data_IF_353240165631
#
_entry.id   IF_353240165631
#
_cell.length_a   1.000
_cell.length_b   1.000
_cell.length_c   1.000
_cell.angle_alpha   90.00
_cell.angle_beta   90.00
_cell.angle_gamma   90.00
#
_symmetry.space_group_name_H-M   'P 1'
#
loop_
_entity.id
_entity.type
_entity.pdbx_description
1 polymer ?
#
# COMPACT_ATOMS: atom_id res chain seq x y z
N UNK A 1 -20.11 23.22 -5.59
CA UNK A 1 -19.28 22.46 -4.44
C UNK A 1 -20.63 21.15 -4.69
N UNK A 2 -21.40 20.98 -5.60
CA UNK A 2 -22.31 19.53 -6.26
C UNK A 2 -21.57 18.97 -7.29
N UNK A 3 -20.51 19.99 -8.00
CA UNK A 3 -20.29 19.64 -9.26
C UNK A 3 -19.12 18.52 -9.29
N UNK A 4 -18.18 18.96 -8.26
CA UNK A 4 -16.94 18.51 -7.40
C UNK A 4 -16.73 17.34 -7.30
N UNK A 5 -17.93 17.36 -6.36
CA UNK A 5 -18.61 15.69 -5.46
C UNK A 5 -18.71 15.09 -6.58
N UNK A 6 -19.63 15.07 -7.40
CA UNK A 6 -20.20 13.93 -8.64
C UNK A 6 -18.71 13.61 -9.72
N UNK A 7 -18.17 14.24 -10.10
CA UNK A 7 -16.98 14.03 -10.54
C UNK A 7 -16.06 13.30 -10.50
N UNK A 8 -15.56 13.27 -9.03
CA UNK A 8 -14.79 12.56 -8.04
C UNK A 8 -15.57 11.41 -7.74
N UNK A 9 -17.05 11.33 -7.44
CA UNK A 9 -17.40 10.23 -7.28
C UNK A 9 -17.21 9.25 -8.61
N UNK A 10 -17.60 9.60 -9.69
CA UNK A 10 -17.29 9.34 -10.57
C UNK A 10 -15.88 9.05 -11.10
N UNK A 11 -14.66 9.13 -11.30
CA UNK A 11 -13.38 8.88 -10.88
C UNK A 11 -12.96 7.77 -9.74
N UNK A 12 -13.71 8.13 -8.82
CA UNK A 12 -13.34 7.22 -8.05
C UNK A 12 -14.00 5.69 -8.05
N UNK A 13 -15.73 5.57 -8.83
CA UNK A 13 -16.28 4.47 -8.96
C UNK A 13 -15.33 4.00 -10.60
N UNK A 14 -14.42 4.38 -11.17
CA UNK A 14 -13.65 3.48 -12.40
C UNK A 14 -12.36 3.15 -11.65
N UNK A 15 -11.85 3.59 -9.58
CA UNK A 15 -10.76 2.85 -9.30
C UNK A 15 -11.82 1.60 -9.16
N UNK A 16 -12.67 0.88 -9.45
CA UNK A 16 -13.77 -0.24 -8.64
C UNK A 16 -13.81 -0.82 -9.61
N UNK A 17 -13.74 -0.55 -10.80
CA UNK A 17 -14.39 -1.59 -12.31
C UNK A 17 -13.27 -2.20 -12.94
N UNK A 18 -12.40 -2.61 -12.05
CA UNK A 18 -11.22 -3.29 -12.49
C UNK A 18 -10.58 -2.65 -13.86
N UNK A 19 -10.39 -1.39 -14.10
CA UNK A 19 -9.81 -0.54 -15.46
C UNK A 19 -8.29 -0.31 -14.60
N UNK A 20 -7.57 -0.63 -15.60
CA UNK A 20 -5.77 -0.24 -14.96
C UNK A 20 -5.72 1.70 -14.66
N UNK A 21 -5.15 2.07 -13.55
CA UNK A 21 -5.09 3.52 -13.15
C UNK A 21 -4.36 3.97 -14.46
N UNK A 22 -4.95 5.17 -14.67
CA UNK A 22 -4.64 6.16 -15.12
C UNK A 22 -4.47 7.31 -14.36
N UNK A 23 -3.69 8.83 -15.64
CA UNK A 23 -3.62 9.74 -14.50
C UNK A 23 -4.59 10.63 -13.76
N UNK A 24 -5.55 10.19 -14.46
CA UNK A 24 -6.93 10.77 -13.95
C UNK A 24 -7.35 10.51 -12.55
N UNK A 25 -7.06 9.02 -12.40
CA UNK A 25 -7.38 8.48 -11.24
C UNK A 25 -6.83 8.98 -10.04
N UNK A 26 -5.56 8.95 -10.45
CA UNK A 26 -3.92 9.18 -8.94
C UNK A 26 -4.10 10.61 -9.17
N UNK A 27 -4.73 11.55 -9.83
CA UNK A 27 -5.69 13.12 -9.34
C UNK A 27 -6.99 13.11 -8.35
N UNK A 28 -7.37 12.23 -8.84
CA UNK A 28 -8.63 11.86 -7.78
C UNK A 28 -8.40 11.10 -6.17
N UNK A 29 -7.15 10.19 -6.45
CA UNK A 29 -6.53 9.58 -5.37
C UNK A 29 -5.94 10.59 -4.41
N UNK A 30 -5.69 11.38 -4.85
CA UNK A 30 -4.78 12.55 -4.14
C UNK A 30 -5.77 13.70 -3.49
N UNK A 31 -6.74 13.73 -4.21
CA UNK A 31 -7.80 15.15 -3.81
C UNK A 31 -8.35 14.28 -3.03
N UNK A 32 -8.99 13.21 -2.71
CA UNK A 32 -9.50 12.34 -1.85
C UNK A 32 -8.47 11.86 -0.58
N UNK A 33 -7.34 11.47 -0.52
CA UNK A 33 -6.44 11.21 0.29
C UNK A 33 -6.30 12.84 1.40
N UNK A 34 -6.11 13.63 0.47
CA UNK A 34 -5.78 14.96 1.19
C UNK A 34 -7.38 15.60 1.84
N UNK A 35 -8.85 15.19 1.17
CA UNK A 35 -9.31 15.52 2.75
C UNK A 35 -9.52 14.78 3.54
N UNK A 36 -9.66 13.70 3.54
CA UNK A 36 -9.60 12.57 4.76
C UNK A 36 -8.44 12.59 5.47
N UNK A 37 -7.56 12.95 5.27
CA UNK A 37 -6.13 13.77 6.04
C UNK A 37 -6.95 14.11 7.40
N UNK A 38 -7.06 14.08 8.86
CA UNK A 38 -7.33 14.36 9.54
C UNK A 38 -6.18 15.03 9.72
N UNK A 39 -5.88 16.72 10.65
CA UNK A 39 -4.56 17.44 10.91
C UNK A 39 -4.12 16.54 12.14
N UNK A 40 -3.49 16.16 12.30
CA UNK A 40 -2.77 15.29 13.06
C UNK A 40 -3.18 16.01 14.54
N UNK A 41 -3.97 15.09 15.82
CA UNK A 41 -3.98 15.54 16.77
C UNK A 41 -2.43 16.38 17.39
N UNK A 42 -2.44 17.48 18.28
CA UNK A 42 -0.89 17.81 18.20
C UNK A 42 -0.59 16.65 19.24
N UNK A 43 0.75 16.25 18.32
CA UNK A 43 1.79 15.01 18.97
C UNK A 43 1.45 15.08 20.83
N UNK A 44 1.16 14.44 21.21
CA UNK A 44 1.02 14.11 22.78
C UNK A 44 2.71 13.73 22.91
N UNK A 45 3.59 14.84 22.72
CA UNK A 45 4.67 14.24 22.36
C UNK A 45 5.50 13.40 23.72
N UNK A 46 5.34 11.95 23.93
CA UNK A 46 6.94 11.34 24.27
C UNK A 46 7.80 11.45 22.84
N UNK A 47 8.76 12.04 23.23
CA UNK A 47 9.87 11.83 22.62
C UNK A 47 10.66 10.61 22.36
N UNK A 48 10.03 9.75 22.86
CA UNK A 48 10.14 8.36 22.51
C UNK A 48 9.99 7.13 22.51
N UNK A 49 8.95 7.30 21.48
CA UNK A 49 8.06 6.27 20.48
C UNK A 49 8.72 6.46 19.59
N UNK A 50 9.68 5.15 19.06
CA UNK A 50 10.40 4.81 17.62
C UNK A 50 9.01 4.84 16.95
N UNK A 51 9.43 5.50 15.60
CA UNK A 51 8.72 5.49 14.14
C UNK A 51 9.00 4.59 12.99
N UNK A 52 7.70 4.39 12.65
CA UNK A 52 8.49 3.44 11.62
C UNK A 52 7.58 3.87 10.44
N UNK A 53 7.99 3.91 8.96
CA UNK A 53 7.03 4.34 7.82
C UNK A 53 6.76 2.99 6.82
N UNK A 54 5.40 3.17 5.65
CA UNK A 54 5.14 2.09 5.30
C UNK A 54 4.57 2.68 4.06
N UNK A 55 4.94 2.28 2.80
CA UNK A 55 4.49 2.36 1.32
C UNK A 55 3.21 1.66 1.21
N UNK A 56 2.00 2.04 0.58
CA UNK A 56 1.22 1.05 -0.04
C UNK A 56 0.79 1.34 -1.53
N UNK A 57 1.99 0.69 -2.13
CA UNK A 57 2.01 0.87 -3.34
C UNK A 57 1.01 0.22 -4.11
N UNK A 58 0.28 1.43 -4.75
CA UNK A 58 -0.68 1.14 -6.03
C UNK A 58 -0.02 1.02 -7.26
N UNK A 59 -0.26 0.25 -8.17
CA UNK A 59 0.31 -0.09 -9.52
C UNK A 59 -0.50 -0.72 -10.77
N UNK A 60 -0.19 -0.63 -11.91
CA UNK A 60 -1.18 -1.68 -12.52
C UNK A 60 -0.01 -2.76 -13.36
N UNK A 61 -0.87 -4.12 -13.08
CA UNK A 61 0.16 -5.42 -13.62
C UNK A 61 -0.67 -5.78 -14.20
N UNK A 62 -0.44 -6.49 -15.38
CA UNK A 62 -0.85 -7.58 -16.59
C UNK A 62 -2.59 -6.11 -17.25
N UNK A 63 -2.19 -5.16 -16.88
CA UNK A 63 -3.46 -4.41 -17.35
C UNK A 63 -4.43 -3.96 -16.45
N UNK A 64 -4.71 -4.47 -14.86
CA UNK A 64 -5.46 -4.64 -14.07
C UNK A 64 -4.28 -3.48 -12.77
N UNK A 65 -5.64 -2.62 -12.03
CA UNK A 65 -5.15 -2.02 -11.31
C UNK A 65 -5.10 -3.17 -9.47
N UNK A 66 -3.88 -3.14 -9.41
CA UNK A 66 -3.02 -4.04 -8.05
C UNK A 66 -2.32 -3.12 -7.16
N UNK A 67 -2.17 -3.57 -6.05
CA UNK A 67 -1.51 -3.70 -4.77
C UNK A 67 -0.34 -4.25 -4.49
N UNK A 68 0.91 -4.16 -4.40
CA UNK A 68 2.24 -4.90 -4.12
C UNK A 68 2.27 -5.27 -3.09
N UNK A 69 2.49 -5.99 -2.54
CA UNK A 69 2.63 -6.68 -0.86
C UNK A 69 4.16 -8.12 -0.98
N UNK A 70 4.80 -7.90 0.07
CA UNK A 70 5.60 -8.73 0.57
C UNK A 70 5.25 -9.75 1.53
N UNK A 71 5.85 -11.02 1.04
CA UNK A 71 6.41 -11.92 2.49
C UNK A 71 7.68 -11.74 3.11
N UNK A 72 7.65 -11.45 4.69
CA UNK A 72 8.81 -10.89 5.16
C UNK A 72 9.83 -12.16 5.15
N UNK A 73 11.13 -12.51 4.91
CA UNK A 73 12.00 -12.99 5.17
C UNK A 73 12.07 -13.92 6.36
N UNK A 74 12.86 -15.18 6.54
CA UNK A 74 13.45 -15.38 7.71
C UNK A 74 13.73 -15.25 9.13
N UNK A 75 14.52 -13.86 8.36
CA UNK A 75 15.46 -13.37 9.61
C UNK A 75 15.13 -12.52 10.42
N UNK A 76 14.08 -11.59 10.17
CA UNK A 76 13.36 -10.35 10.36
C UNK A 76 12.23 -11.18 11.16
N UNK A 77 11.66 -10.55 12.17
CA UNK A 77 10.50 -10.59 13.30
C UNK A 77 9.63 -11.04 12.37
N UNK A 78 8.61 -11.75 12.62
CA UNK A 78 7.43 -11.61 11.60
C UNK A 78 6.98 -12.66 10.59
N UNK A 79 8.70 -13.37 10.46
CA UNK A 79 9.03 -14.44 9.17
C UNK A 79 7.79 -14.99 8.66
N UNK A 80 7.00 -14.31 7.04
CA UNK A 80 6.15 -15.47 6.83
C UNK A 80 4.72 -14.63 6.82
N UNK A 81 5.12 -13.36 7.34
CA UNK A 81 3.75 -12.50 7.15
C UNK A 81 3.82 -11.72 5.84
N UNK A 82 2.82 -10.94 5.58
CA UNK A 82 2.42 -10.11 4.76
C UNK A 82 2.54 -9.28 5.19
N UNK A 83 3.31 -8.59 4.29
CA UNK A 83 3.35 -6.60 4.74
C UNK A 83 3.09 -5.90 3.73
N UNK A 84 3.08 -4.64 4.03
CA UNK A 84 3.83 -3.73 2.63
C UNK A 84 4.99 -3.61 3.08
N UNK A 85 5.84 -2.87 1.87
CA UNK A 85 7.29 -2.79 1.91
C UNK A 85 7.36 -0.82 2.83
N UNK A 86 8.41 -1.48 3.63
CA UNK A 86 8.71 -0.42 4.91
C UNK A 86 9.46 -0.90 6.27
N UNK A 87 9.73 0.13 7.16
CA UNK A 87 10.22 0.03 8.23
C UNK A 87 10.48 1.09 9.04
N UNK A 88 11.42 0.86 10.13
CA UNK A 88 11.76 2.17 11.38
C UNK A 88 12.27 2.92 10.49
N UNK A 89 12.40 4.17 10.79
CA UNK A 89 12.99 5.40 10.88
C UNK A 89 14.13 5.67 10.91
N UNK A 90 15.34 5.71 10.13
CA UNK A 90 16.89 5.69 10.38
C UNK A 90 16.91 7.22 11.08
N UNK A 91 17.73 7.65 11.87
CA UNK A 91 18.36 9.16 12.22
C UNK A 91 18.59 9.90 10.93
N UNK A 92 19.11 9.22 10.17
CA UNK A 92 19.50 10.16 8.79
C UNK A 92 18.28 10.05 7.54
N UNK A 93 17.02 9.83 7.99
CA UNK A 93 15.84 10.29 7.00
C UNK A 93 15.42 11.73 7.13
N UNK A 94 15.40 12.56 6.55
CA UNK A 94 14.64 13.53 6.58
C UNK A 94 13.07 13.45 6.64
N UNK A 95 12.36 12.82 5.94
CA UNK A 95 10.86 12.59 6.67
C UNK A 95 10.75 11.25 6.70
N UNK A 96 9.57 10.56 7.47
CA UNK A 96 8.68 9.30 7.48
C UNK A 96 8.25 9.27 5.88
N UNK A 97 8.18 9.90 5.13
CA UNK A 97 8.17 9.47 3.17
C UNK A 97 9.02 9.01 3.20
N UNK A 98 10.40 9.81 3.01
CA UNK A 98 12.03 9.22 2.61
C UNK A 98 11.99 7.66 3.89
N UNK A 99 11.71 7.53 4.42
CA UNK A 99 12.23 6.33 5.26
C UNK A 99 11.08 5.12 4.72
N UNK A 100 9.91 5.57 3.99
CA UNK A 100 8.73 4.35 3.23
C UNK A 100 9.42 4.24 2.40
N UNK A 101 10.37 5.54 1.35
CA UNK A 101 11.02 4.93 -0.33
C UNK A 101 12.25 4.32 0.53
N UNK A 102 13.05 4.69 0.89
CA UNK A 102 14.51 4.01 1.19
C UNK A 102 14.10 2.53 1.63
N UNK A 103 13.16 2.23 2.40
CA UNK A 103 13.06 0.98 3.26
C UNK A 103 12.28 -0.01 1.59
N UNK A 104 11.24 0.46 1.16
CA UNK A 104 11.39 -0.27 -0.22
C UNK A 104 11.90 -0.56 -1.21
N UNK A 105 13.12 0.87 -1.94
CA UNK A 105 13.85 0.36 -1.98
C UNK A 105 14.74 -0.80 -1.73
N UNK A 106 15.25 -0.61 -0.22
CA UNK A 106 16.41 -1.82 -0.23
C UNK A 106 15.65 -3.22 0.39
N UNK A 107 14.01 -3.14 0.31
CA UNK A 107 14.05 -4.31 0.38
C UNK A 107 12.95 -4.99 -0.77
N UNK A 108 12.57 -4.29 -1.81
CA UNK A 108 12.23 -4.38 -3.36
C UNK A 108 12.78 -3.85 -4.48
N UNK A 109 14.02 -3.30 -4.14
CA UNK A 109 14.41 -2.59 -5.43
C UNK A 109 13.59 -1.21 -6.37
N UNK A 110 12.61 -0.98 -5.61
CA UNK A 110 11.98 0.08 -6.32
C UNK A 110 12.43 1.41 -6.35
N UNK A 111 13.08 2.29 -6.89
CA UNK A 111 13.55 3.41 -6.41
C UNK A 111 12.72 4.28 -6.57
N UNK A 112 12.95 5.44 -5.57
CA UNK A 112 12.04 6.46 -5.37
C UNK A 112 11.02 7.22 -6.69
N UNK A 113 12.63 7.24 -7.32
CA UNK A 113 11.66 8.11 -8.78
C UNK A 113 10.81 6.98 -9.47
N UNK A 114 10.67 5.96 -9.05
CA UNK A 114 9.62 5.44 -9.94
C UNK A 114 8.20 5.31 -9.03
N UNK A 115 8.29 5.86 -7.88
CA UNK A 115 6.99 5.80 -6.72
C UNK A 115 6.36 7.28 -7.21
N UNK A 116 5.60 7.68 -7.48
CA UNK A 116 4.83 8.81 -7.25
C UNK A 116 3.70 8.82 -5.89
N UNK A 117 4.61 9.63 -4.61
CA UNK A 117 3.09 9.82 -3.79
C UNK A 117 2.25 10.27 -3.79
N UNK A 118 1.34 10.12 -3.42
CA UNK A 118 -0.38 10.54 -3.58
C UNK A 118 -0.88 11.05 -2.17
N UNK A 119 -0.60 10.30 -1.31
CA UNK A 119 -1.01 11.11 0.33
C UNK A 119 -0.38 10.24 1.15
N UNK A 120 -0.97 10.61 2.56
CA UNK A 120 -0.87 9.59 3.64
C UNK A 120 -2.38 9.07 3.62
N UNK A 121 -2.42 7.71 4.54
CA UNK A 121 -3.52 7.22 4.53
C UNK A 121 -3.69 7.14 6.08
N UNK A 122 -5.19 7.73 6.67
CA UNK A 122 -5.63 7.69 7.64
C UNK A 122 -4.26 7.73 8.77
N UNK A 123 -4.84 8.05 10.11
CA UNK A 123 -3.51 8.53 11.16
C UNK A 123 -2.57 7.55 11.45
N UNK A 124 -1.21 7.66 12.21
CA UNK A 124 -0.55 6.16 12.29
C UNK A 124 -0.84 5.65 13.50
N UNK A 125 -0.55 4.66 13.10
CA UNK A 125 -0.88 3.66 14.46
C UNK A 125 0.41 2.79 15.07
N UNK A 126 -0.18 2.65 16.51
CA UNK A 126 0.97 1.32 16.99
C UNK A 126 1.11 0.31 16.25
N UNK A 127 2.33 -0.24 16.15
CA UNK A 127 2.25 -1.79 15.84
C UNK A 127 2.16 -2.94 17.11
N UNK A 128 2.17 -3.76 17.26
CA UNK A 128 2.62 -4.36 18.46
C UNK A 128 3.40 -4.29 18.78
N UNK A 129 4.86 -3.83 18.63
CA UNK A 129 6.08 -3.57 19.06
C UNK A 129 5.92 -2.58 19.59
N UNK A 130 4.97 -1.74 19.44
CA UNK A 130 5.32 -0.28 20.05
C UNK A 130 6.61 0.84 19.18
N UNK A 131 6.28 0.43 17.44
CA UNK A 131 6.27 1.53 16.97
C UNK A 131 4.99 2.03 16.27
N UNK A 132 5.28 3.41 16.49
CA UNK A 132 3.99 4.18 15.21
C UNK A 132 4.02 4.01 14.27
N UNK A 133 3.34 3.90 13.19
CA UNK A 133 3.81 3.17 11.73
C UNK A 133 2.31 4.45 10.64
N UNK A 134 3.44 5.24 10.14
CA UNK A 134 3.07 5.76 9.57
C UNK A 134 2.57 5.54 7.82
N UNK A 135 1.35 5.49 7.30
CA UNK A 135 1.54 4.39 5.66
C UNK A 135 1.28 5.77 5.17
N UNK A 136 1.98 5.92 3.75
CA UNK A 136 2.09 6.79 2.50
C UNK A 136 1.39 5.79 1.12
N UNK A 137 0.70 5.83 0.90
CA UNK A 137 0.24 5.79 -0.27
C UNK A 137 0.95 6.36 -1.72
N UNK A 138 0.96 5.56 -2.80
CA UNK A 138 2.14 5.96 -3.85
C UNK A 138 1.88 5.09 -4.83
N UNK A 139 1.55 5.46 -6.25
CA UNK A 139 1.50 4.90 -7.44
C UNK A 139 3.17 4.66 -8.31
N UNK A 140 3.43 3.45 -7.87
CA UNK A 140 4.49 2.91 -8.79
C UNK A 140 4.32 2.29 -10.30
N UNK A 141 5.19 3.24 -10.99
CA UNK A 141 5.41 3.39 -12.17
C UNK A 141 5.65 2.45 -12.84
N UNK A 142 5.96 1.89 -14.10
CA UNK A 142 6.71 0.91 -15.03
C UNK A 142 7.65 0.85 -14.94
N UNK A 143 8.55 2.38 -14.85
CA UNK A 143 9.83 2.88 -14.84
C UNK A 143 10.06 4.11 -14.69
N UNK A 144 11.58 4.48 -14.48
CA UNK A 144 11.77 6.17 -13.64
C UNK A 144 11.50 6.99 -14.26
N UNK A 145 11.01 7.74 -13.71
CA UNK A 145 11.05 9.29 -14.22
C UNK A 145 9.57 9.00 -15.74
N UNK A 146 8.86 7.83 -15.66
CA UNK A 146 7.90 7.93 -16.22
C UNK A 146 7.10 9.75 -16.19
N UNK A 147 7.68 10.60 -16.71
CA UNK A 147 6.69 11.84 -16.87
C UNK A 147 5.55 11.68 -17.47
N UNK A 148 4.26 12.04 -16.77
CA UNK A 148 3.38 12.21 -17.46
C UNK A 148 3.30 13.47 -18.77
N UNK A 149 3.81 12.31 -19.40
CA UNK A 149 3.45 13.22 -21.40
C UNK A 149 2.14 13.57 -21.60
N UNK A 150 1.47 14.94 -21.60
CA UNK A 150 0.53 15.77 -21.70
C UNK A 150 -0.60 14.64 -22.41
N UNK A 151 -0.79 13.39 -23.05
CA UNK A 151 -1.60 11.91 -23.72
C UNK A 151 -2.05 11.50 -22.80
N UNK A 152 -3.32 12.23 -23.25
CA UNK A 152 -4.82 12.23 -22.18
C UNK A 152 -4.62 11.41 -20.91
N UNK A 153 -5.01 11.98 -20.01
CA UNK A 153 -5.09 11.99 -18.41
C UNK A 153 -5.82 10.34 -18.46
N UNK A 154 -6.78 10.08 -19.26
CA UNK A 154 -7.03 8.92 -19.01
C UNK A 154 -7.05 7.51 -19.53
N UNK A 155 -5.78 7.99 -20.36
CA UNK A 155 -5.22 6.93 -20.65
C UNK A 155 -4.67 6.06 -19.63
N UNK A 156 -4.58 4.22 -19.87
CA UNK A 156 -4.14 3.38 -18.71
C UNK A 156 -2.11 4.16 -18.29
N UNK A 157 -2.41 4.31 -17.59
CA UNK A 157 -0.74 3.81 -16.95
C UNK A 157 -0.07 2.55 -17.13
N UNK A 158 1.48 2.71 -17.71
CA UNK A 158 2.15 1.34 -18.50
C UNK A 158 2.19 0.18 -16.72
N UNK A 159 1.87 -0.86 -17.24
CA UNK A 159 1.98 -2.05 -16.35
C UNK A 159 3.48 -1.92 -15.75
N UNK A 160 3.60 -2.64 -14.58
CA UNK A 160 4.89 -2.75 -13.60
C UNK A 160 4.74 -4.23 -14.79
N UNK A 161 6.33 -4.79 -14.60
CA UNK A 161 6.60 -6.25 -15.02
C UNK A 161 7.07 -7.01 -13.35
N UNK A 162 6.85 -7.46 -12.24
CA UNK A 162 7.11 -8.11 -11.33
C UNK A 162 8.70 -8.47 -11.48
N UNK A 163 8.58 -8.89 -12.51
CA UNK A 163 10.40 -9.43 -13.23
C UNK A 163 11.31 -8.46 -13.03
N UNK A 164 11.25 -6.96 -12.91
CA UNK A 164 11.89 -6.26 -12.83
C UNK A 164 12.47 -5.76 -11.77
N UNK A 165 12.16 -6.20 -10.82
CA UNK A 165 12.13 -6.03 -8.74
C UNK A 165 13.40 -6.98 -8.76
N UNK A 166 13.72 -5.86 -7.85
CA UNK A 166 15.09 -6.56 -7.37
C UNK A 166 14.76 -6.56 -5.96
N UNK A 167 14.77 -7.90 -5.10
CA UNK A 167 14.77 -8.58 -4.03
C UNK A 167 16.05 -8.24 -2.70
N UNK A 168 16.11 -7.75 -2.00
CA UNK A 168 16.70 -8.15 -0.85
C UNK A 168 16.07 -9.46 -0.07
N UNK A 169 16.75 -10.85 -0.71
CA UNK A 169 16.07 -12.06 -0.26
C UNK A 169 16.71 -12.22 1.60
N UNK A 170 17.58 -11.80 2.13
CA UNK A 170 17.53 -11.15 3.46
C UNK A 170 16.33 -11.16 3.99
N UNK A 171 15.49 -10.13 3.50
CA UNK A 171 14.34 -9.17 4.34
C UNK A 171 13.33 -9.27 3.73
N UNK A 172 12.98 -10.02 2.46
CA UNK A 172 11.48 -10.28 1.84
C UNK A 172 11.88 -12.17 1.10
N UNK A 173 10.66 -12.75 1.24
CA UNK A 173 11.11 -13.75 0.88
C UNK A 173 10.39 -14.07 -0.54
N UNK A 174 9.60 -13.50 -0.56
CA UNK A 174 8.71 -13.58 -2.05
C UNK A 174 7.96 -12.09 -2.04
N UNK A 175 8.11 -11.05 -3.56
CA UNK A 175 6.76 -10.28 -3.58
C UNK A 175 5.81 -10.37 -4.61
N UNK A 176 4.46 -10.03 -4.45
CA UNK A 176 3.44 -10.84 -5.22
C UNK A 176 2.54 -9.23 -5.05
N UNK A 177 1.24 -9.12 -6.49
CA UNK A 177 0.33 -8.25 -6.26
C UNK A 177 -0.98 -8.83 -5.94
N UNK A 178 -1.52 -8.13 -5.36
CA UNK A 178 -3.16 -8.16 -5.20
C UNK A 178 -3.88 -7.66 -6.25
N UNK A 179 -4.92 -7.86 -7.59
CA UNK A 179 -5.72 -7.00 -8.28
C UNK A 179 -6.81 -6.47 -7.28
N UNK A 180 -7.29 -5.28 -6.98
CA UNK A 180 -8.04 -4.39 -6.40
C UNK A 180 -9.39 -5.23 -6.58
N UNK A 181 -9.90 -6.14 -7.61
CA UNK A 181 -11.10 -6.62 -7.71
C UNK A 181 -11.04 -7.83 -7.03
N UNK A 182 -9.90 -8.68 -6.43
CA UNK A 182 -9.65 -9.73 -5.75
C UNK A 182 -10.33 -9.29 -3.98
N UNK A 183 -10.15 -8.27 -3.90
CA UNK A 183 -10.71 -7.94 -2.08
C UNK A 183 -11.89 -7.62 -2.05
N UNK A 184 -12.93 -7.98 -3.30
CA UNK A 184 -14.52 -7.46 -2.62
C UNK A 184 -15.02 -9.65 -3.03
N UNK A 185 -13.97 -10.17 -2.74
CA UNK A 185 -14.43 -11.50 -2.87
C UNK A 185 -14.53 -12.34 -1.43
N UNK A 186 -15.56 -12.87 -1.32
CA UNK A 186 -16.47 -12.83 -0.21
C UNK A 186 -15.49 -14.11 0.39
N UNK A 187 -15.16 -14.85 -0.22
CA UNK A 187 -14.37 -16.24 0.01
C UNK A 187 -13.42 -16.18 0.44
N UNK A 188 -12.30 -15.06 0.17
CA UNK A 188 -11.35 -14.24 0.74
C UNK A 188 -11.17 -13.10 2.31
N UNK A 189 -12.23 -13.01 2.21
CA UNK A 189 -12.59 -11.91 3.22
C UNK A 189 -12.89 -12.68 4.61
N UNK A 190 -12.32 -12.28 5.96
CA UNK A 190 -12.56 -13.03 7.30
C UNK A 190 -12.58 -11.75 7.92
N UNK A 191 -13.56 -12.07 9.16
CA UNK A 191 -13.43 -10.66 9.70
C UNK A 191 -12.63 -10.97 10.97
N UNK A 192 -12.06 -9.84 11.18
CA UNK A 192 -11.39 -9.49 12.00
C UNK A 192 -11.54 -8.45 13.07
N UNK A 193 -10.45 -7.98 14.22
CA UNK A 193 -10.85 -6.93 15.04
C UNK A 193 -9.53 -6.38 15.16
N UNK A 194 -9.65 -5.08 14.86
CA UNK A 194 -8.00 -4.01 14.89
C UNK A 194 -7.94 -3.20 16.73
N UNK A 195 -7.32 -3.69 17.20
CA UNK A 195 -6.83 -3.50 18.80
C UNK A 195 -8.54 -3.76 19.58
N UNK A 196 -8.78 -5.11 19.09
CA UNK A 196 -10.33 -5.62 19.62
C UNK A 196 -11.54 -4.45 19.79
N UNK A 197 -11.10 -3.71 18.94
CA UNK A 197 -12.50 -2.50 18.94
C UNK A 197 -13.19 -2.15 17.64
N UNK A 198 -12.24 -2.53 16.48
CA UNK A 198 -12.44 -2.06 15.20
C UNK A 198 -12.59 -3.11 14.19
N UNK A 199 -13.88 -3.31 13.70
CA UNK A 199 -14.02 -5.06 13.01
C UNK A 199 -12.80 -4.22 11.37
N UNK A 200 -12.37 -4.98 10.97
CA UNK A 200 -11.96 -5.04 9.48
C UNK A 200 -11.89 -6.23 8.60
N UNK A 201 -11.92 -6.32 7.51
CA UNK A 201 -11.27 -7.43 6.96
C UNK A 201 -9.95 -7.79 6.50
N UNK A 202 -9.45 -8.91 7.42
CA UNK A 202 -8.32 -9.52 6.64
C UNK A 202 -8.86 -10.87 5.09
N UNK A 203 -7.64 -10.67 4.64
CA UNK A 203 -7.52 -11.42 2.85
C UNK A 203 -6.93 -11.99 3.04
N UNK A 204 -7.70 -13.24 2.32
CA UNK A 204 -6.64 -14.62 2.21
C UNK A 204 -5.82 -14.70 0.86
N UNK A 205 -4.82 -14.32 0.61
CA UNK A 205 -3.39 -14.60 -0.30
C UNK A 205 -2.97 -15.89 -0.55
N UNK A 206 -3.39 -16.85 0.19
CA UNK A 206 -2.83 -18.28 -0.14
C UNK A 206 -2.05 -18.81 -1.28
N UNK A 207 -3.08 -18.22 -2.21
CA UNK A 207 -3.21 -18.43 -3.74
C UNK A 207 -2.26 -17.85 -4.35
N UNK A 208 -1.78 -16.56 -3.95
CA UNK A 208 -0.95 -15.52 -4.45
C UNK A 208 0.61 -15.64 -4.09
N UNK A 209 0.85 -16.44 -3.19
CA UNK A 209 2.00 -16.67 -2.95
C UNK A 209 2.39 -18.35 -3.18
N UNK A 210 3.60 -18.24 -3.95
CA UNK A 210 3.95 -19.38 -4.60
C UNK A 210 3.93 -20.71 -3.73
N UNK A 211 3.39 -22.22 -4.53
CA UNK A 211 3.46 -23.17 -3.58
C UNK A 211 5.12 -23.63 -3.70
N UNK A 212 5.84 -22.88 -2.72
CA UNK A 212 6.46 -23.88 -2.32
C UNK A 212 6.49 -24.50 -1.54
N UNK A 213 7.03 -25.69 -0.99
CA UNK A 213 7.09 -26.72 0.13
C UNK A 213 7.12 -26.20 1.54
N UNK A 214 7.43 -24.77 1.80
CA UNK A 214 6.96 -24.13 3.32
C UNK A 214 5.83 -23.71 2.94
N UNK A 215 4.57 -23.53 2.22
CA UNK A 215 2.99 -23.26 2.72
C UNK A 215 2.62 -24.03 3.31
N UNK A 216 2.87 -24.36 4.80
CA UNK A 216 2.49 -25.20 5.74
C UNK A 216 0.65 -24.89 6.64
N UNK A 217 1.11 -23.74 6.13
CA UNK A 217 -0.38 -22.77 6.94
C UNK A 217 -0.90 -21.59 5.87
N UNK A 218 -1.84 -21.48 5.84
CA UNK A 218 -2.83 -20.43 5.25
C UNK A 218 -2.44 -18.72 5.51
N UNK A 219 -1.99 -18.09 4.55
CA UNK A 219 -1.41 -16.64 4.17
C UNK A 219 -2.76 -15.37 4.47
N UNK A 220 -2.68 -14.55 5.47
CA UNK A 220 -3.65 -13.52 5.37
C UNK A 220 -2.85 -12.43 5.12
N UNK A 221 -3.65 -11.38 4.40
CA UNK A 221 -3.18 -10.08 4.98
C UNK A 221 -3.85 -9.21 6.13
N UNK A 222 -2.99 -9.32 7.40
CA UNK A 222 -4.03 -9.12 8.67
C UNK A 222 -3.57 -8.26 9.35
N UNK A 223 -3.51 -7.48 10.61
CA UNK A 223 -2.93 -7.15 11.51
C UNK A 223 -3.17 -5.52 11.13
N UNK A 224 -1.96 -5.33 11.21
CA UNK A 224 -1.33 -3.53 10.87
C UNK A 224 -1.60 -3.43 9.27
N UNK A 225 -1.01 -3.98 8.56
CA UNK A 225 -1.26 -3.98 7.38
C UNK A 225 -2.96 -4.45 6.77
N UNK A 226 -2.96 -5.30 7.44
CA UNK A 226 -4.57 -5.11 7.20
C UNK A 226 -5.99 -4.01 7.24
N UNK A 227 -5.30 -3.58 8.88
CA UNK A 227 -5.89 -2.22 9.08
C UNK A 227 -5.93 -0.90 7.80
N UNK A 228 -4.57 -0.67 7.31
CA UNK A 228 -4.39 -0.24 5.88
C UNK A 228 -4.97 0.15 5.14
N UNK A 229 -5.02 -1.68 4.38
CA UNK A 229 -5.32 -2.12 3.65
C UNK A 229 -7.11 -1.74 3.31
N UNK A 230 -7.65 -1.91 4.87
CA UNK A 230 -8.95 -1.32 4.97
C UNK A 230 -9.13 -0.40 4.84
N UNK A 231 -8.75 0.58 5.24
CA UNK A 231 -8.67 2.26 5.15
C UNK A 231 -8.96 2.40 3.70
N UNK A 232 -7.38 2.54 2.90
CA UNK A 232 -7.75 2.57 1.74
C UNK A 232 -8.85 2.23 1.23
N UNK A 233 -9.41 0.84 1.18
CA UNK A 233 -10.83 0.53 0.61
C UNK A 233 -12.14 1.10 0.81
N UNK A 234 -12.04 1.40 2.22
CA UNK A 234 -13.00 2.56 3.00
C UNK A 234 -12.91 4.05 1.70
N UNK A 235 -12.00 3.85 1.61
CA UNK A 235 -11.68 5.60 0.69
C UNK A 235 -11.73 5.23 -0.35
N UNK A 236 -11.82 3.92 -1.39
CA UNK A 236 -11.94 4.24 -2.72
C UNK A 236 -13.97 3.88 -3.03
N UNK A 237 -14.34 3.27 -2.12
CA UNK A 237 -16.12 2.85 -1.77
C UNK A 237 -16.46 3.49 -1.65
N UNK A 238 -16.37 4.73 -0.87
CA UNK A 238 -17.46 5.63 -0.61
C UNK A 238 -17.72 6.73 -1.82
#
# INVERSE_FOLDING_TARGET
>A
MRGTATRLASQLSHLTRNEPFSASNLIALRELLARRLQPAAPDEMSSETPHAAVLVPLCNVEGKPSILFEVRGNLRSHAGEVSFPGGKRDPDDKSLMDTALRETQEEIGLVPEQVEILGELGPPELSLRGLRVSPFVGFVHSSPHYGISPQSLDRPLASLCLESLVLNTTEVAQVFHLPVEMLKEQRRLREHLFRDLHPYWAVDVTDRVGSGDQVRSRLEIWGLTGWYLNLLMRSVAG
#
